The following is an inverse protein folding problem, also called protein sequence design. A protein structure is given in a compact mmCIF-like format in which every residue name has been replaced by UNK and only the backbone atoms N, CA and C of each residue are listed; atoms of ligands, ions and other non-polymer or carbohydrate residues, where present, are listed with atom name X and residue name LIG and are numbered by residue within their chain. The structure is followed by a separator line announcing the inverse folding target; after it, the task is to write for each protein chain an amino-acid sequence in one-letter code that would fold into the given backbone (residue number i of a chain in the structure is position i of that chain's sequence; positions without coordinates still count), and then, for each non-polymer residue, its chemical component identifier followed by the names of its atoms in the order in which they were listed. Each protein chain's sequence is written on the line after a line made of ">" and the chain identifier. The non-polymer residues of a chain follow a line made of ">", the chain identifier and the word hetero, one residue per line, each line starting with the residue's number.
data_IF_802956355258
#
_entry.id   IF_802956355258
#
_cell.length_a   1.000
_cell.length_b   1.000
_cell.length_c   1.000
_cell.angle_alpha   90.00
_cell.angle_beta   90.00
_cell.angle_gamma   90.00
#
_symmetry.space_group_name_H-M   'P 1'
#
loop_
_entity.id
_entity.type
_entity.pdbx_description
1 polymer ?
#
# COMPACT_ATOMS: atom_id res chain seq x y z
N UNK A 1 -26.90 -31.10 -3.06
CA UNK A 1 -26.57 -31.43 -1.75
C UNK A 1 -25.31 -31.53 -1.39
N UNK A 2 -24.44 -31.22 -1.46
CA UNK A 2 -24.20 -29.76 -0.40
C UNK A 2 -22.98 -29.26 -0.05
N UNK A 3 -22.01 -28.56 -0.72
CA UNK A 3 -21.78 -27.22 0.02
C UNK A 3 -20.10 -27.64 0.26
N UNK A 4 -19.75 -26.07 0.37
CA UNK A 4 -18.46 -25.79 1.30
C UNK A 4 -17.11 -26.19 0.41
N UNK A 5 -16.05 -25.36 -0.31
CA UNK A 5 -15.21 -24.75 0.60
C UNK A 5 -14.99 -23.71 -0.41
N UNK A 6 -15.69 -22.16 -0.81
CA UNK A 6 -14.74 -20.72 -0.73
C UNK A 6 -13.58 -21.08 0.54
N UNK A 7 -12.43 -21.31 -0.53
CA UNK A 7 -11.12 -20.94 0.44
C UNK A 7 -10.32 -20.08 -1.09
N UNK A 8 -11.43 -18.57 -1.23
CA UNK A 8 -10.30 -17.84 -1.48
C UNK A 8 -9.15 -17.26 -0.65
N UNK A 9 -8.18 -17.92 -0.35
CA UNK A 9 -6.77 -17.35 0.31
C UNK A 9 -6.93 -16.09 0.55
N UNK A 10 -7.35 -15.60 2.00
CA UNK A 10 -6.76 -14.68 2.71
C UNK A 10 -5.60 -14.45 3.26
N UNK A 11 -4.65 -15.40 2.53
CA UNK A 11 -3.33 -15.26 3.03
C UNK A 11 -2.79 -14.09 2.13
N UNK A 12 -2.62 -12.75 2.60
CA UNK A 12 -1.76 -12.08 2.42
C UNK A 12 -0.49 -12.90 2.91
N UNK A 13 0.19 -14.11 2.19
CA UNK A 13 1.28 -14.64 2.84
C UNK A 13 2.50 -13.38 2.38
N UNK A 14 2.85 -13.09 3.74
CA UNK A 14 4.49 -12.19 3.25
C UNK A 14 5.31 -13.23 2.26
N UNK A 15 4.86 -12.72 1.08
CA UNK A 15 6.27 -12.58 0.36
C UNK A 15 7.15 -12.15 0.60
N UNK A 16 8.19 -13.08 1.04
CA UNK A 16 9.66 -12.81 0.92
C UNK A 16 10.55 -11.90 1.01
N UNK A 17 11.06 -11.49 2.19
CA UNK A 17 12.66 -11.45 1.89
C UNK A 17 13.16 -10.49 1.19
N UNK A 18 13.18 -9.17 2.06
CA UNK A 18 14.05 -8.41 1.77
C UNK A 18 13.22 -6.64 1.10
N UNK A 19 12.40 -6.72 0.59
CA UNK A 19 11.75 -5.81 -0.12
C UNK A 19 10.06 -5.83 -0.07
N UNK A 20 9.46 -5.14 0.86
CA UNK A 20 8.51 -4.75 1.39
C UNK A 20 7.32 -4.81 -0.52
N UNK A 21 6.48 -5.12 -1.09
CA UNK A 21 6.00 -5.42 -1.95
C UNK A 21 4.49 -5.89 -1.87
N UNK A 22 3.38 -5.37 -2.40
CA UNK A 22 1.64 -5.54 -2.56
C UNK A 22 1.11 -5.66 -3.55
N UNK A 23 0.88 -6.93 -3.91
CA UNK A 23 -0.04 -7.52 -5.26
C UNK A 23 -1.59 -6.54 -4.68
N UNK A 24 -1.54 -5.51 -5.71
CA UNK A 24 -2.94 -4.87 -5.76
C UNK A 24 -3.74 -5.49 -6.95
N UNK A 25 -5.21 -5.67 -6.75
CA UNK A 25 -6.23 -6.20 -7.66
C UNK A 25 -6.67 -4.85 -7.98
N UNK A 26 -7.13 -4.73 -9.32
CA UNK A 26 -7.46 -3.58 -9.66
C UNK A 26 -8.79 -3.97 -10.29
N UNK A 27 -9.76 -2.73 -9.91
CA UNK A 27 -11.25 -2.88 -10.25
C UNK A 27 -11.93 -3.86 -11.30
N UNK A 28 -10.34 -3.73 -12.58
CA UNK A 28 -10.83 -4.37 -13.90
C UNK A 28 -10.37 -5.55 -14.06
N UNK A 29 -10.17 -6.49 -12.81
CA UNK A 29 -9.79 -7.55 -12.63
C UNK A 29 -8.27 -8.10 -13.16
N UNK A 30 -7.13 -7.18 -13.11
CA UNK A 30 -5.72 -6.85 -13.20
C UNK A 30 -4.91 -7.24 -11.90
N UNK A 31 -4.17 -7.58 -11.87
CA UNK A 31 -3.22 -7.66 -10.52
C UNK A 31 -2.13 -7.19 -11.31
N UNK A 32 -2.03 -6.32 -10.61
CA UNK A 32 -0.96 -5.04 -9.91
C UNK A 32 0.38 -5.12 -9.43
N UNK A 33 2.00 -5.91 -8.80
CA UNK A 33 2.58 -5.86 -7.70
C UNK A 33 3.45 -4.37 -7.74
N UNK A 34 2.92 -3.38 -6.44
CA UNK A 34 3.77 -2.59 -5.91
C UNK A 34 4.49 -2.73 -4.95
N UNK A 35 5.52 -1.84 -5.06
CA UNK A 35 6.82 -1.71 -4.10
C UNK A 35 6.21 -1.27 -3.03
N UNK A 36 5.94 -1.30 -1.63
CA UNK A 36 6.14 -0.39 -0.58
C UNK A 36 7.02 0.26 0.15
N UNK A 37 6.73 1.84 -0.41
CA UNK A 37 8.09 2.29 0.02
C UNK A 37 8.09 2.43 1.62
N UNK A 38 6.32 2.63 2.20
CA UNK A 38 6.14 2.76 3.63
C UNK A 38 5.03 2.81 3.99
N UNK A 39 4.61 3.01 5.25
CA UNK A 39 3.51 3.01 5.75
C UNK A 39 3.58 3.77 7.21
N UNK A 40 2.52 4.71 7.26
CA UNK A 40 2.83 5.62 8.14
C UNK A 40 1.20 6.27 8.46
N UNK A 41 0.73 6.26 9.92
CA UNK A 41 -0.44 6.74 10.29
C UNK A 41 -0.22 8.82 10.53
N UNK A 42 -0.85 9.38 10.10
CA UNK A 42 -1.73 10.89 10.00
C UNK A 42 -2.88 11.16 10.42
N UNK A 43 -3.33 11.48 11.50
CA UNK A 43 -4.85 12.22 12.06
C UNK A 43 -5.93 10.96 11.83
N UNK A 44 -5.29 9.71 12.77
CA UNK A 44 -5.79 8.63 13.14
C UNK A 44 -5.80 7.75 11.79
N UNK A 45 -5.30 8.18 10.85
CA UNK A 45 -5.62 7.28 9.46
C UNK A 45 -4.44 6.59 8.79
N UNK A 46 -4.75 5.41 8.70
CA UNK A 46 -2.99 5.01 8.25
C UNK A 46 -3.10 5.17 6.69
N UNK A 47 -1.95 4.82 5.83
CA UNK A 47 -1.45 5.59 4.75
C UNK A 47 -0.35 4.49 4.56
N UNK A 48 -0.37 4.12 3.18
CA UNK A 48 0.72 3.12 2.44
C UNK A 48 1.05 4.22 1.22
N UNK A 49 2.29 4.02 1.07
CA UNK A 49 3.16 4.52 0.07
C UNK A 49 3.59 3.22 -1.06
N UNK A 50 3.22 3.35 -2.39
CA UNK A 50 3.86 2.35 -3.19
C UNK A 50 4.24 3.17 -4.20
N UNK A 51 5.48 2.29 -5.00
CA UNK A 51 5.72 2.80 -6.15
C UNK A 51 5.69 1.62 -7.78
N UNK A 52 5.09 2.49 -8.36
CA UNK A 52 4.63 1.97 -9.53
C UNK A 52 5.33 0.70 -10.21
N UNK A 53 5.50 -0.53 -10.47
CA UNK A 53 6.62 -1.41 -11.33
C UNK A 53 6.90 -0.54 -12.65
N UNK A 54 5.86 -0.07 -13.21
CA UNK A 54 5.77 0.23 -15.09
C UNK A 54 6.06 2.06 -15.14
N UNK A 55 6.29 2.99 -14.21
CA UNK A 55 6.63 4.00 -14.01
C UNK A 55 7.20 4.71 -12.41
N UNK A 56 7.78 5.21 -12.31
CA UNK A 56 8.67 5.46 -10.59
C UNK A 56 8.02 6.00 -9.73
N UNK A 57 7.00 5.85 -10.40
CA UNK A 57 5.89 7.25 -9.25
C UNK A 57 5.17 6.35 -7.98
N UNK A 58 5.33 7.13 -6.98
CA UNK A 58 5.00 6.87 -6.06
C UNK A 58 3.88 7.23 -5.52
N UNK A 59 2.64 6.37 -5.61
CA UNK A 59 1.06 6.30 -5.45
C UNK A 59 0.93 5.97 -3.62
N UNK A 60 0.25 7.28 -3.03
CA UNK A 60 0.26 7.04 -1.72
C UNK A 60 -1.40 6.76 -1.69
N UNK A 61 -1.89 5.68 -0.98
CA UNK A 61 -3.59 4.88 -0.70
C UNK A 61 -3.55 5.36 1.42
N UNK A 62 -4.87 5.60 1.23
CA UNK A 62 -5.44 5.28 2.82
C UNK A 62 -5.48 3.50 2.60
N UNK A 63 -4.88 3.29 4.12
CA UNK A 63 -4.44 2.06 4.12
C UNK A 63 -5.60 1.69 5.48
N UNK A 64 -6.95 0.87 4.97
CA UNK A 64 -8.15 0.55 6.20
C UNK A 64 -8.52 -1.09 6.05
N UNK A 65 -8.26 -1.60 7.34
CA UNK A 65 -8.14 -2.89 7.69
C UNK A 65 -9.68 -2.96 7.68
N UNK A 66 -10.54 -3.90 6.84
CA UNK A 66 -12.19 -4.52 6.99
C UNK A 66 -12.25 -5.53 7.21
N UNK A 67 -11.94 -5.73 8.55
CA UNK A 67 -12.26 -7.06 9.26
C UNK A 67 -11.16 -7.60 8.99
N UNK A 68 -11.61 -8.89 7.84
CA UNK A 68 -10.29 -9.70 7.51
C UNK A 68 -9.42 -9.09 6.50
N UNK A 69 -10.10 -8.24 5.76
CA UNK A 69 -9.86 -7.74 4.46
C UNK A 69 -8.77 -6.40 4.71
N UNK A 70 -7.83 -6.03 3.32
CA UNK A 70 -7.36 -4.54 3.48
C UNK A 70 -7.78 -4.34 2.29
N UNK A 71 -8.36 -2.88 2.85
CA UNK A 71 -8.67 -2.09 1.38
C UNK A 71 -7.95 -0.94 1.64
N UNK A 72 -7.39 -0.77 -0.10
CA UNK A 72 -7.01 0.69 -0.28
C UNK A 72 -7.99 1.99 -0.90
N UNK A 73 -7.84 2.69 0.34
CA UNK A 73 -8.85 4.22 -0.82
C UNK A 73 -7.54 4.96 -1.47
N UNK A 74 -8.01 5.67 -2.69
CA UNK A 74 -7.56 6.65 -3.32
C UNK A 74 -7.81 8.23 -2.48
N UNK A 75 -6.67 8.75 -2.58
CA UNK A 75 -6.68 10.09 -1.69
C UNK A 75 -7.70 10.92 -2.99
N UNK A 76 -9.03 11.47 -2.74
CA UNK A 76 -9.30 12.30 -4.28
C UNK A 76 -8.75 13.57 -3.96
N UNK A 77 -8.46 14.16 -2.53
CA UNK A 77 -8.20 15.59 -2.35
C UNK A 77 -6.02 15.77 -2.87
N UNK A 78 -6.25 16.44 -3.59
CA UNK A 78 -5.25 16.73 -4.00
C UNK A 78 -3.89 17.97 -3.51
N UNK A 79 -4.50 18.56 -2.64
CA UNK A 79 -3.84 19.12 -1.62
C UNK A 79 -3.50 18.12 -0.19
N UNK A 80 -4.73 17.29 -0.04
CA UNK A 80 -4.27 16.18 1.58
C UNK A 80 -3.17 14.97 0.82
N UNK A 81 -3.26 14.74 -0.60
CA UNK A 81 -1.93 14.11 -1.11
C UNK A 81 -0.83 14.63 -1.11
N UNK A 82 -0.60 15.80 -1.24
CA UNK A 82 0.63 16.74 -1.05
C UNK A 82 1.16 16.45 -0.05
N UNK A 83 0.31 17.16 1.02
CA UNK A 83 0.96 17.18 2.46
C UNK A 83 1.02 15.52 2.82
N UNK A 84 0.68 14.56 3.06
CA UNK A 84 0.84 13.04 3.21
C UNK A 84 2.28 13.30 2.36
N UNK A 85 2.20 12.82 1.21
CA UNK A 85 3.65 12.87 0.32
C UNK A 85 4.63 13.68 1.24
N UNK A 86 4.36 15.06 1.24
CA UNK A 86 5.42 15.82 2.40
C UNK A 86 6.02 15.10 3.84
N UNK A 87 4.66 15.20 4.15
CA UNK A 87 5.00 14.17 6.11
C UNK A 87 6.15 12.62 5.88
N UNK A 88 5.11 12.30 4.22
CA UNK A 88 5.93 11.15 4.62
C UNK A 88 7.55 11.46 3.81
N UNK A 89 7.77 12.06 3.22
CA UNK A 89 9.66 12.26 2.58
C UNK A 89 9.98 12.69 3.71
N UNK A 90 9.57 13.45 4.56
CA UNK A 90 9.65 13.92 6.04
C UNK A 90 10.21 12.64 6.74
N UNK A 91 9.27 11.85 7.17
CA UNK A 91 9.44 11.10 8.22
C UNK A 91 10.81 10.27 7.48
N UNK A 92 10.43 9.89 5.86
CA UNK A 92 11.50 8.92 5.70
C UNK A 92 12.42 9.07 5.31
N UNK A 93 13.05 10.42 5.19
CA UNK A 93 14.01 11.41 4.49
C UNK A 93 15.40 10.70 5.43
N UNK A 94 15.07 10.34 6.89
CA UNK A 94 16.51 10.05 7.52
C UNK A 94 16.92 8.21 6.96
N UNK A 95 15.67 7.35 6.10
CA UNK A 95 16.15 6.07 5.76
C UNK A 95 16.65 6.04 4.50
N UNK A 96 16.65 7.66 3.87
CA UNK A 96 17.34 7.84 2.52
C UNK A 96 18.61 8.50 2.64
N UNK A 97 18.79 9.03 3.92
CA UNK A 97 20.06 9.57 3.95
C UNK A 97 21.44 8.14 4.70
N UNK A 98 21.10 6.71 4.26
CA UNK A 98 22.20 6.00 4.30
C UNK A 98 22.96 5.72 3.10
N UNK A 99 23.59 6.92 2.56
CA UNK A 99 24.63 6.66 1.28
C UNK A 99 26.05 7.74 1.62
N UNK A 100 26.97 7.33 2.57
CA UNK A 100 28.18 7.90 2.98
C UNK A 100 29.11 6.55 2.51
#
# INVERSE_FOLDING_TARGET
>A
MSEEKNNLNNDIEYLDDENQTIDLVLDDGTSMTCDVIGLFEVDDVEYIALAEPESDNILIYIYEEIGDEVSLKNIEDEDEYQAIADEFMELFSDLFEDEE
#
